data_IF_586538345457
#
_entry.id   IF_586538345457
#
_cell.length_a   1.000
_cell.length_b   1.000
_cell.length_c   1.000
_cell.angle_alpha   90.00
_cell.angle_beta   90.00
_cell.angle_gamma   90.00
#
_symmetry.space_group_name_H-M   'P 1'
#
loop_
_entity.id
_entity.type
_entity.pdbx_description
1 polymer ?
#
# COMPACT_ATOMS: atom_id res chain seq x y z
N UNK A 1 -10.75 -23.37 -24.31
CA UNK A 1 -9.98 -21.62 -24.14
C UNK A 1 -8.66 -22.28 -23.50
N UNK A 2 -7.62 -21.56 -24.13
CA UNK A 2 -6.57 -21.80 -23.14
C UNK A 2 -6.33 -19.94 -22.99
N UNK A 3 -6.16 -19.67 -21.64
CA UNK A 3 -5.53 -18.27 -20.83
C UNK A 3 -4.05 -19.05 -21.30
N UNK A 4 -3.19 -18.26 -21.76
CA UNK A 4 -1.94 -18.24 -21.91
C UNK A 4 -1.40 -17.77 -21.10
N UNK A 5 -0.07 -17.53 -20.25
CA UNK A 5 0.42 -17.47 -19.10
C UNK A 5 0.89 -16.41 -18.97
N UNK A 6 0.90 -15.22 -18.20
CA UNK A 6 0.87 -13.78 -18.24
C UNK A 6 2.54 -13.70 -17.82
N UNK A 7 3.13 -14.26 -18.72
CA UNK A 7 4.91 -13.94 -18.38
C UNK A 7 4.99 -12.37 -18.77
N UNK A 8 4.68 -11.34 -18.24
CA UNK A 8 4.65 -10.12 -18.73
C UNK A 8 4.60 -9.46 -16.75
N UNK A 9 5.55 -9.15 -16.76
CA UNK A 9 5.67 -7.52 -15.64
C UNK A 9 5.42 -6.14 -16.63
N UNK A 10 4.45 -5.63 -16.78
CA UNK A 10 3.83 -4.34 -17.42
C UNK A 10 4.63 -3.52 -17.02
N UNK A 11 6.48 -3.13 -17.05
CA UNK A 11 6.56 -2.21 -16.93
C UNK A 11 6.07 -0.83 -17.65
N UNK A 12 5.90 0.02 -17.18
CA UNK A 12 4.83 1.49 -17.96
C UNK A 12 6.49 2.32 -17.82
N UNK A 13 7.80 2.12 -18.78
CA UNK A 13 8.71 3.30 -19.18
C UNK A 13 8.17 5.04 -19.01
N UNK A 14 8.47 5.55 -18.43
CA UNK A 14 7.99 6.67 -18.50
C UNK A 14 9.43 7.60 -18.23
N UNK A 15 9.17 8.09 -19.98
CA UNK A 15 10.90 8.88 -20.00
C UNK A 15 10.09 10.76 -19.61
N UNK A 16 11.37 11.27 -19.14
CA UNK A 16 13.14 10.58 -18.96
C UNK A 16 13.21 10.18 -18.20
N UNK A 17 14.10 8.91 -17.88
CA UNK A 17 14.22 8.22 -16.80
C UNK A 17 14.97 8.93 -15.41
N UNK A 18 13.82 9.46 -14.66
CA UNK A 18 14.59 10.06 -13.37
C UNK A 18 15.09 9.27 -12.44
N UNK A 19 16.35 9.15 -11.78
CA UNK A 19 16.85 8.20 -10.71
C UNK A 19 15.69 9.14 -9.54
N UNK A 20 15.05 7.81 -9.18
CA UNK A 20 14.54 7.97 -7.66
C UNK A 20 15.78 7.62 -6.87
N UNK A 21 15.94 8.25 -5.85
CA UNK A 21 16.91 8.68 -5.00
C UNK A 21 15.89 6.92 -4.02
N UNK A 22 17.30 6.35 -3.50
CA UNK A 22 16.83 5.35 -2.18
C UNK A 22 15.67 5.95 -1.03
N UNK A 23 16.22 7.67 -0.83
CA UNK A 23 15.38 8.29 -0.11
C UNK A 23 14.36 9.21 -0.85
N UNK A 24 15.04 9.33 -2.09
CA UNK A 24 13.14 9.93 -2.49
C UNK A 24 12.06 9.32 -2.34
N UNK A 25 11.74 7.99 -1.39
CA UNK A 25 10.35 7.84 -0.87
C UNK A 25 9.93 8.27 0.33
N UNK A 26 8.66 8.62 0.98
CA UNK A 26 8.18 9.22 1.69
C UNK A 26 8.75 8.29 2.84
N UNK A 27 9.81 8.62 3.27
CA UNK A 27 10.22 8.12 4.83
C UNK A 27 8.88 7.90 5.78
N UNK A 28 8.51 8.90 6.25
CA UNK A 28 7.56 8.86 7.05
C UNK A 28 6.96 10.30 6.90
N UNK A 29 5.31 10.51 7.29
CA UNK A 29 4.82 11.74 7.28
C UNK A 29 4.40 11.29 8.91
N UNK A 30 5.13 12.26 9.47
CA UNK A 30 4.87 12.15 11.21
C UNK A 30 3.41 12.55 11.51
N UNK A 31 2.47 11.64 11.58
CA UNK A 31 1.14 11.52 11.78
C UNK A 31 1.57 11.32 13.75
N UNK A 32 1.93 12.62 14.44
CA UNK A 32 1.72 12.61 16.09
C UNK A 32 0.31 12.11 16.04
N UNK A 33 0.06 11.41 16.42
CA UNK A 33 -1.29 11.61 17.16
C UNK A 33 -1.68 9.97 17.68
N UNK A 34 -1.31 10.08 19.12
CA UNK A 34 -2.10 8.55 20.18
C UNK A 34 -3.61 8.00 19.31
N UNK A 35 -3.71 7.00 19.45
CA UNK A 35 -4.98 6.50 20.01
C UNK A 35 -4.30 4.88 19.47
N UNK A 36 -3.68 4.46 20.64
CA UNK A 36 -3.70 2.55 20.06
C UNK A 36 -5.14 1.90 20.00
N UNK A 37 -6.39 2.44 20.77
CA UNK A 37 -7.51 1.79 21.23
C UNK A 37 -8.49 1.51 20.42
N UNK A 38 -8.61 3.17 18.92
CA UNK A 38 -9.32 2.78 17.82
C UNK A 38 -9.52 1.60 17.05
N UNK A 39 -10.44 0.79 16.65
CA UNK A 39 -10.58 -0.15 15.80
C UNK A 39 -10.09 0.27 14.45
N UNK A 40 -8.95 -0.81 13.69
CA UNK A 40 -7.92 -0.72 12.68
C UNK A 40 -9.85 -1.37 11.24
N UNK A 41 -9.68 -0.27 10.51
CA UNK A 41 -10.39 -0.71 9.23
C UNK A 41 -8.85 -0.47 7.80
N UNK A 42 -9.20 -1.81 7.26
CA UNK A 42 -8.37 -2.22 6.20
C UNK A 42 -8.98 -1.62 4.78
N UNK A 43 -8.07 -1.26 4.12
CA UNK A 43 -8.76 -0.95 2.65
C UNK A 43 -7.46 -1.73 2.04
N UNK A 44 -8.18 -1.89 0.42
CA UNK A 44 -7.03 -1.83 -0.66
C UNK A 44 -6.67 -0.85 -1.02
N UNK A 45 -5.59 -0.76 -2.22
CA UNK A 45 -4.86 0.33 -2.71
C UNK A 45 -6.27 1.37 -3.33
N UNK A 46 -6.76 0.18 -4.06
CA UNK A 46 -7.96 0.85 -4.64
C UNK A 46 -8.92 1.29 -3.52
N UNK A 47 -9.62 1.60 -2.64
CA UNK A 47 -10.15 1.89 -1.76
C UNK A 47 -11.43 0.72 -1.41
N UNK A 48 -10.73 -0.30 -1.89
CA UNK A 48 -12.10 -1.21 -1.27
C UNK A 48 -11.94 -1.61 -0.16
N UNK A 49 -12.95 -1.30 0.66
CA UNK A 49 -13.00 -2.31 2.45
C UNK A 49 -12.28 -3.51 2.57
N UNK A 50 -11.68 -4.23 3.46
CA UNK A 50 -11.19 -5.95 3.43
C UNK A 50 -11.48 -5.66 5.18
N UNK A 51 -12.01 -7.22 5.43
CA UNK A 51 -12.13 -7.77 6.86
C UNK A 51 -10.89 -8.55 7.47
N UNK A 52 -10.47 -9.05 6.78
CA UNK A 52 -8.78 -9.92 6.86
C UNK A 52 -7.81 -10.38 5.76
N UNK A 53 -7.73 -9.07 5.51
CA UNK A 53 -5.93 -8.91 4.96
C UNK A 53 -5.32 -9.97 4.66
N UNK A 54 -4.71 -10.74 3.89
CA UNK A 54 -4.00 -12.02 3.71
C UNK A 54 -2.55 -11.47 4.20
N UNK A 55 -1.65 -12.00 4.83
CA UNK A 55 -0.48 -11.73 5.29
C UNK A 55 0.65 -11.18 3.77
N UNK A 56 1.78 -10.51 3.28
CA UNK A 56 2.26 -10.35 2.71
C UNK A 56 2.09 -9.25 1.69
N UNK A 57 -0.03 -9.24 1.79
CA UNK A 57 -0.34 -8.20 1.23
C UNK A 57 -0.03 -6.32 1.42
N UNK A 58 -0.45 -5.92 0.45
CA UNK A 58 0.22 -4.33 0.97
C UNK A 58 -1.98 -3.68 0.82
N UNK A 59 -1.74 -2.83 2.44
CA UNK A 59 -2.63 -2.49 2.58
C UNK A 59 -3.16 -0.91 3.42
N UNK A 60 -4.29 -0.14 3.61
CA UNK A 60 -4.37 1.01 3.82
C UNK A 60 -4.85 0.80 5.13
N UNK A 61 -4.52 0.79 6.28
CA UNK A 61 -4.76 0.76 7.56
C UNK A 61 -5.27 2.29 8.00
N UNK A 62 -6.85 2.32 8.30
CA UNK A 62 -7.40 3.55 8.90
C UNK A 62 -7.84 2.88 10.53
N UNK A 63 -6.98 4.48 11.40
CA UNK A 63 -7.59 4.02 12.78
C UNK A 63 -7.83 5.40 13.06
N UNK A 64 -8.60 5.67 14.31
CA UNK A 64 -8.78 7.33 14.90
C UNK A 64 -8.79 8.40 14.18
N UNK A 65 -9.03 8.31 12.69
CA UNK A 65 -8.61 9.44 11.55
C UNK A 65 -7.31 9.69 10.73
N UNK A 66 -6.43 8.85 11.38
CA UNK A 66 -5.08 8.33 10.43
C UNK A 66 -5.41 7.37 9.29
N UNK A 67 -4.56 7.53 8.66
CA UNK A 67 -4.42 6.52 7.17
C UNK A 67 -2.84 5.91 7.19
N UNK A 68 -2.48 4.78 7.12
CA UNK A 68 -1.37 4.26 6.93
C UNK A 68 -1.32 3.17 6.17
N UNK A 69 -0.21 3.00 5.04
CA UNK A 69 -0.09 2.06 4.29
C UNK A 69 0.73 1.10 5.15
N UNK A 70 0.67 -0.01 5.31
CA UNK A 70 1.15 -0.92 5.67
C UNK A 70 1.31 -2.26 4.87
N UNK A 71 2.19 -3.42 5.30
CA UNK A 71 2.57 -4.84 5.18
C UNK A 71 1.91 -5.79 5.80
N UNK A 72 1.28 -7.02 5.89
CA UNK A 72 0.17 -7.69 6.47
C UNK A 72 1.53 -8.41 6.91
N UNK A 73 1.61 -8.93 8.40
CA UNK A 73 2.78 -9.84 8.44
C UNK A 73 1.74 -11.32 8.56
#
# INVERSE_FOLDING_TARGET
MSLKSAAGSSVNLVSPAFRISEFAGIERISDDTATADAPAEYFTIDGRRVSAPEPGSIVLCRRAGAVTKLIVR
#
